data_IF_061942319141
#
_entry.id   IF_061942319141
#
_cell.length_a   1.000
_cell.length_b   1.000
_cell.length_c   1.000
_cell.angle_alpha   90.00
_cell.angle_beta   90.00
_cell.angle_gamma   90.00
#
_symmetry.space_group_name_H-M   'P 1'
#
loop_
_entity.id
_entity.type
_entity.pdbx_description
1 polymer ?
#
# COMPACT_ATOMS: atom_id res chain seq x y z
N UNK A 1 8.83 -29.89 17.75
CA UNK A 1 8.95 -28.69 17.11
C UNK A 1 8.06 -28.68 15.96
N UNK A 2 8.26 -30.07 15.12
CA UNK A 2 7.40 -30.23 13.94
C UNK A 2 5.92 -29.46 13.99
N UNK A 3 4.89 -30.13 14.90
CA UNK A 3 3.16 -30.12 14.95
C UNK A 3 2.93 -28.08 15.05
N UNK A 4 4.37 -27.97 15.82
CA UNK A 4 4.04 -26.40 16.56
C UNK A 4 4.34 -25.93 15.77
N UNK A 5 4.85 -25.92 14.79
CA UNK A 5 5.27 -25.04 13.37
C UNK A 5 4.11 -25.27 12.55
N UNK A 6 3.41 -26.48 12.09
CA UNK A 6 2.83 -26.45 11.19
C UNK A 6 1.13 -25.83 11.89
N UNK A 7 0.97 -25.89 13.07
CA UNK A 7 -0.32 -24.96 13.70
C UNK A 7 -0.30 -23.91 13.40
N UNK A 8 0.99 -23.09 14.05
CA UNK A 8 1.56 -21.70 13.89
C UNK A 8 0.99 -21.32 12.52
N UNK A 9 1.57 -22.58 11.47
CA UNK A 9 1.41 -21.67 10.03
C UNK A 9 0.21 -21.84 9.71
N UNK A 10 -0.97 -22.58 10.28
CA UNK A 10 -2.02 -22.70 9.66
C UNK A 10 -2.78 -21.34 10.33
N UNK A 11 -3.03 -20.93 11.80
CA UNK A 11 -3.42 -19.75 11.95
C UNK A 11 -2.98 -18.62 11.69
N UNK A 12 -1.67 -19.07 10.86
CA UNK A 12 -1.44 -17.50 10.64
C UNK A 12 -1.90 -17.12 8.99
N UNK A 13 -2.33 -18.39 8.51
CA UNK A 13 -2.85 -18.20 7.12
C UNK A 13 -4.15 -17.78 7.30
N UNK A 14 -5.15 -18.10 8.60
CA UNK A 14 -6.66 -17.46 9.00
C UNK A 14 -6.41 -16.23 8.87
N UNK A 15 -5.35 -15.99 9.55
CA UNK A 15 -5.23 -14.46 9.35
C UNK A 15 -4.80 -13.51 8.23
N UNK A 16 -4.44 -14.24 6.81
CA UNK A 16 -3.82 -14.08 5.67
C UNK A 16 -2.77 -13.78 5.42
N UNK A 17 -2.17 -14.03 6.50
CA UNK A 17 -0.24 -14.68 6.68
C UNK A 17 -0.01 -15.68 5.65
N UNK A 18 0.90 -15.61 5.03
CA UNK A 18 1.33 -17.00 4.42
C UNK A 18 2.95 -16.84 4.97
N UNK A 19 3.29 -18.01 5.16
CA UNK A 19 4.78 -18.61 5.41
C UNK A 19 5.12 -19.28 4.64
N UNK A 20 6.16 -19.27 3.48
CA UNK A 20 6.20 -20.07 2.32
C UNK A 20 7.13 -21.13 2.95
N UNK A 21 7.70 -20.92 3.87
CA UNK A 21 8.59 -22.15 4.64
C UNK A 21 8.45 -21.77 6.12
N UNK A 22 8.44 -22.82 6.80
CA UNK A 22 8.19 -22.94 8.40
C UNK A 22 9.51 -22.42 9.06
N UNK A 23 10.49 -22.69 9.14
CA UNK A 23 11.78 -21.85 9.43
C UNK A 23 11.87 -20.10 9.47
N UNK A 24 10.87 -19.56 8.38
CA UNK A 24 10.61 -18.59 8.33
C UNK A 24 9.40 -17.89 10.10
N UNK A 25 8.87 -18.77 10.21
CA UNK A 25 8.11 -18.38 11.39
C UNK A 25 8.70 -18.42 12.41
N UNK A 26 9.68 -19.01 12.59
CA UNK A 26 11.03 -19.38 13.79
C UNK A 26 12.03 -18.27 13.69
N UNK A 27 12.50 -17.76 12.87
CA UNK A 27 13.65 -16.85 12.11
C UNK A 27 13.13 -15.82 12.75
N UNK A 28 11.59 -15.24 12.82
CA UNK A 28 10.69 -14.19 12.63
C UNK A 28 10.10 -13.63 14.00
N UNK A 29 10.53 -14.63 15.08
CA UNK A 29 10.96 -14.62 16.57
C UNK A 29 12.28 -13.71 17.30
N UNK A 30 12.88 -13.83 16.32
CA UNK A 30 14.37 -12.84 16.59
C UNK A 30 14.57 -11.96 16.17
N UNK A 31 13.51 -11.40 14.79
CA UNK A 31 13.92 -9.94 14.91
C UNK A 31 13.42 -8.50 15.41
N UNK A 32 14.53 -7.65 15.61
CA UNK A 32 13.87 -6.82 16.23
C UNK A 32 14.33 -5.55 15.35
N UNK A 33 14.56 -5.52 14.10
CA UNK A 33 14.22 -4.59 13.11
C UNK A 33 13.51 -4.48 11.84
N UNK A 34 12.61 -3.65 11.56
CA UNK A 34 11.92 -4.31 10.48
C UNK A 34 12.03 -3.01 9.24
N UNK A 35 12.57 -2.98 8.31
CA UNK A 35 12.60 -2.24 7.14
C UNK A 35 11.37 -2.46 6.43
N UNK A 36 10.57 -1.41 6.16
CA UNK A 36 9.49 -0.92 5.48
C UNK A 36 9.55 -0.31 3.89
N UNK A 37 9.16 -0.97 2.71
CA UNK A 37 8.90 0.00 1.46
C UNK A 37 7.63 0.62 2.06
N UNK A 38 8.24 1.78 1.23
CA UNK A 38 6.53 2.45 1.63
C UNK A 38 5.88 2.43 0.15
N UNK A 39 6.50 2.83 -1.18
CA UNK A 39 5.27 2.55 -1.93
C UNK A 39 4.87 1.34 -2.33
N UNK A 40 3.75 1.79 -2.50
CA UNK A 40 2.59 -0.17 -2.51
C UNK A 40 2.69 -0.89 -1.27
N UNK A 41 3.60 -0.86 -0.19
CA UNK A 41 3.55 -1.07 0.85
C UNK A 41 2.78 -0.45 1.97
N UNK A 42 3.18 0.76 2.30
CA UNK A 42 2.61 1.41 3.17
C UNK A 42 1.58 2.75 2.34
N UNK A 43 1.87 2.67 1.34
CA UNK A 43 1.26 3.88 0.42
C UNK A 43 0.12 2.93 -0.75
N UNK A 44 -0.46 3.16 -1.42
CA UNK A 44 -1.55 2.59 -2.41
C UNK A 44 -0.75 2.07 -3.53
N UNK A 45 0.58 3.00 -3.34
CA UNK A 45 1.26 2.87 -4.99
C UNK A 45 1.14 3.55 -6.31
N UNK A 46 -0.28 4.29 -6.01
CA UNK A 46 -0.59 5.68 -7.24
C UNK A 46 -0.91 6.83 -6.58
N UNK A 47 -0.30 7.69 -7.68
CA UNK A 47 -1.35 9.41 -6.88
C UNK A 47 -2.67 9.20 -7.03
N UNK A 48 -3.37 10.21 -5.91
CA UNK A 48 -4.42 10.12 -5.85
C UNK A 48 -4.55 11.80 -5.80
N UNK A 49 -5.28 12.84 -6.57
CA UNK A 49 -5.52 14.44 -6.36
C UNK A 49 -6.53 14.31 -4.41
N UNK A 50 -5.14 14.99 -3.90
CA UNK A 50 -5.11 15.26 -2.53
C UNK A 50 -6.30 16.68 -2.30
N UNK A 51 -5.43 17.74 -2.76
CA UNK A 51 -5.65 19.22 -2.35
C UNK A 51 -5.60 19.64 -3.75
N UNK A 52 -6.95 21.12 -4.35
CA UNK A 52 -6.78 21.49 -5.22
C UNK A 52 -7.20 23.16 -4.93
N UNK A 53 -6.02 24.28 -4.95
CA UNK A 53 -6.05 25.08 -4.52
C UNK A 53 -6.11 25.73 -5.71
N UNK A 54 -7.78 26.85 -5.84
CA UNK A 54 -7.45 27.60 -7.04
C UNK A 54 -7.14 29.02 -6.71
N UNK A 55 -6.27 29.56 -7.63
CA UNK A 55 -6.09 30.78 -7.49
C UNK A 55 -7.42 31.76 -7.71
N UNK A 56 -7.15 33.15 -6.77
CA UNK A 56 -8.34 33.99 -6.30
C UNK A 56 -9.21 34.84 -8.17
N UNK A 57 -10.33 34.22 -7.51
CA UNK A 57 -10.97 34.47 -9.09
C UNK A 57 -11.37 33.61 -9.71
N UNK A 58 -10.98 32.54 -9.35
CA UNK A 58 -11.49 30.73 -10.05
C UNK A 58 -12.29 30.15 -9.32
N UNK A 59 -13.26 29.73 -9.76
CA UNK A 59 -14.09 28.59 -9.63
C UNK A 59 -13.29 27.22 -9.29
N UNK A 60 -13.43 26.89 -8.07
CA UNK A 60 -12.81 25.42 -7.71
C UNK A 60 -13.43 24.03 -9.22
N UNK A 61 -14.84 23.97 -9.30
CA UNK A 61 -14.89 22.97 -9.73
C UNK A 61 -15.02 23.42 -11.43
N UNK A 62 -15.08 24.45 -12.06
CA UNK A 62 -14.38 24.65 -13.36
C UNK A 62 -13.31 25.12 -13.36
N UNK A 63 -11.69 25.03 -12.34
CA UNK A 63 -10.59 24.55 -12.48
C UNK A 63 -10.59 23.16 -12.61
N UNK A 64 -11.21 22.53 -11.88
CA UNK A 64 -10.83 21.28 -12.02
C UNK A 64 -11.39 20.75 -12.98
N UNK A 65 -12.49 20.75 -14.04
CA UNK A 65 -13.32 20.54 -15.25
C UNK A 65 -12.26 20.94 -16.65
N UNK A 66 -11.80 21.98 -16.59
CA UNK A 66 -10.50 22.62 -17.01
C UNK A 66 -9.48 21.23 -16.97
N UNK A 67 -8.64 21.48 -16.22
CA UNK A 67 -7.34 20.31 -15.93
C UNK A 67 -8.04 18.47 -15.96
N UNK A 68 -9.49 18.18 -15.82
CA UNK A 68 -9.46 17.18 -16.23
C UNK A 68 -9.57 16.90 -17.65
N UNK A 69 -9.97 17.93 -18.64
CA UNK A 69 -10.40 17.65 -20.09
C UNK A 69 -8.96 18.02 -21.22
N UNK A 70 -7.82 18.77 -19.92
CA UNK A 70 -6.13 19.09 -20.63
C UNK A 70 -5.52 17.30 -20.43
N UNK A 71 -5.76 16.82 -19.15
CA UNK A 71 -4.97 15.46 -19.02
C UNK A 71 -5.63 14.21 -19.42
N UNK A 72 -6.42 14.40 -20.07
CA UNK A 72 -7.77 13.23 -20.69
C UNK A 72 -6.97 12.15 -22.22
N UNK A 73 -5.94 12.77 -21.79
CA UNK A 73 -4.90 11.99 -23.29
C UNK A 73 -3.47 11.77 -22.75
N UNK A 74 -3.30 12.16 -21.37
CA UNK A 74 -1.80 11.48 -20.83
C UNK A 74 -2.28 10.42 -20.39
N UNK A 75 -1.02 9.65 -20.10
CA UNK A 75 -0.58 8.81 -20.27
C UNK A 75 0.00 8.53 -18.68
N UNK A 76 0.22 9.81 -17.86
CA UNK A 76 0.95 9.77 -17.12
C UNK A 76 -0.28 9.68 -15.57
N UNK A 77 0.43 9.18 -14.59
CA UNK A 77 -0.38 8.86 -13.37
C UNK A 77 -0.51 9.49 -12.98
#
# INVERSE_FOLDING_TARGET
TPTSIMVGTGRAAELGILFRKGEALQALRDVSVIALDKTGTLTKGRPELTDLVPAEGFEYNEVLALVAAVESRSEHP
#
